data_IF_771379317186
#
_entry.id   IF_771379317186
#
_cell.length_a   1.000
_cell.length_b   1.000
_cell.length_c   1.000
_cell.angle_alpha   90.00
_cell.angle_beta   90.00
_cell.angle_gamma   90.00
#
_symmetry.space_group_name_H-M   'P 1'
#
loop_
_entity.id
_entity.type
_entity.pdbx_description
1 polymer ?
#
# COMPACT_ATOMS: atom_id res chain seq x y z
N UNK A 1 30.68 -10.83 17.98
CA UNK A 1 29.12 -11.31 17.57
C UNK A 1 28.82 -13.08 17.53
N UNK A 2 27.69 -13.59 18.17
CA UNK A 2 28.11 -14.95 18.10
C UNK A 2 26.93 -15.54 16.72
N UNK A 3 27.25 -16.75 15.99
CA UNK A 3 26.24 -17.19 15.19
C UNK A 3 24.85 -17.33 15.19
N UNK A 4 24.63 -17.41 17.07
CA UNK A 4 23.31 -17.57 17.54
C UNK A 4 22.34 -16.50 17.15
N UNK A 5 23.46 -15.26 17.88
CA UNK A 5 23.17 -13.79 17.53
C UNK A 5 22.86 -13.69 16.66
N UNK A 6 23.34 -14.32 15.30
CA UNK A 6 22.97 -13.50 13.36
C UNK A 6 22.08 -14.21 13.58
N UNK A 7 21.63 -15.23 13.50
CA UNK A 7 20.03 -16.06 13.28
C UNK A 7 19.01 -15.33 14.06
N UNK A 8 19.19 -15.14 15.15
CA UNK A 8 18.18 -14.72 16.07
C UNK A 8 17.70 -13.18 15.78
N UNK A 9 18.57 -12.09 15.13
CA UNK A 9 18.70 -11.03 14.08
C UNK A 9 17.84 -10.81 13.19
N UNK A 10 18.05 -11.83 12.41
CA UNK A 10 17.22 -12.33 10.75
C UNK A 10 15.92 -12.97 11.10
N UNK A 11 16.24 -13.67 12.08
CA UNK A 11 14.73 -14.38 12.49
C UNK A 11 13.31 -13.13 13.10
N UNK A 12 14.10 -12.68 14.11
CA UNK A 12 13.63 -10.92 14.13
C UNK A 12 12.98 -10.44 13.12
N UNK A 13 14.32 -10.08 11.98
CA UNK A 13 13.78 -9.18 11.10
C UNK A 13 13.05 -9.94 10.05
N UNK A 14 12.63 -11.22 10.27
CA UNK A 14 11.66 -11.33 9.28
C UNK A 14 9.93 -11.22 9.92
N UNK A 15 9.74 -11.39 10.97
CA UNK A 15 8.90 -11.50 11.76
C UNK A 15 8.73 -9.79 11.37
N UNK A 16 9.38 -9.15 11.72
CA UNK A 16 9.14 -7.59 11.57
C UNK A 16 8.53 -7.18 10.16
N UNK A 17 9.63 -7.82 9.13
CA UNK A 17 9.37 -7.21 7.90
C UNK A 17 7.82 -8.28 7.30
N UNK A 18 7.06 -8.91 8.09
CA UNK A 18 6.01 -9.71 7.82
C UNK A 18 4.92 -8.55 8.43
N UNK A 19 4.91 -8.16 9.47
CA UNK A 19 3.57 -7.14 10.43
C UNK A 19 3.91 -5.71 9.32
N UNK A 20 5.21 -5.01 8.75
CA UNK A 20 5.00 -4.27 7.99
C UNK A 20 4.57 -3.75 6.72
N UNK A 21 4.67 -5.43 6.22
CA UNK A 21 3.98 -5.11 5.05
C UNK A 21 2.81 -5.46 5.17
N UNK A 22 2.20 -5.86 5.82
CA UNK A 22 0.77 -6.17 6.14
C UNK A 22 0.36 -5.00 6.70
N UNK A 23 0.99 -3.96 7.49
CA UNK A 23 0.29 -2.78 7.44
C UNK A 23 0.60 -1.69 6.22
N UNK A 24 1.32 -1.98 5.66
CA UNK A 24 1.38 -1.11 3.72
C UNK A 24 0.36 -1.78 3.14
N UNK A 25 -0.01 -2.84 2.94
CA UNK A 25 -0.57 -3.58 2.45
C UNK A 25 -2.47 -3.60 2.23
N UNK A 26 -2.83 -3.49 3.52
CA UNK A 26 -4.20 -3.41 4.13
C UNK A 26 -5.02 -2.28 3.63
N UNK A 27 -4.73 -1.17 4.03
CA UNK A 27 -4.73 0.01 3.51
C UNK A 27 -5.30 0.48 1.69
N UNK A 28 -3.85 0.33 1.19
CA UNK A 28 -3.34 -0.21 -0.11
C UNK A 28 -5.11 -1.15 -0.90
N UNK A 29 -5.38 -2.07 -0.19
CA UNK A 29 -6.65 -2.75 -0.73
C UNK A 29 -7.80 -2.55 -0.41
N UNK A 30 -7.92 -1.92 0.75
CA UNK A 30 -9.28 -0.61 1.09
C UNK A 30 -9.18 0.37 0.13
N UNK A 31 -8.70 1.00 -0.22
CA UNK A 31 -8.66 1.79 -0.90
C UNK A 31 -8.27 1.47 -2.79
N UNK A 32 -8.04 0.36 -2.86
CA UNK A 32 -8.72 0.05 -4.19
C UNK A 32 -10.38 -0.40 -4.46
N UNK A 33 -10.67 -0.67 -3.30
CA UNK A 33 -12.05 -1.06 -3.38
C UNK A 33 -12.72 0.28 -2.81
N UNK A 34 -12.44 1.48 -2.56
CA UNK A 34 -13.42 2.61 -2.46
C UNK A 34 -12.91 3.11 -3.44
N UNK A 35 -11.71 3.37 -4.25
CA UNK A 35 -11.81 3.57 -5.86
C UNK A 35 -12.77 2.50 -6.97
N UNK A 36 -12.41 1.52 -6.93
CA UNK A 36 -13.03 0.81 -7.56
C UNK A 36 -15.42 1.15 -7.57
N UNK A 37 -15.32 1.46 -5.46
CA UNK A 37 -16.84 2.25 -5.86
C UNK A 37 -16.83 3.39 -6.60
N UNK A 38 -15.65 4.37 -6.10
CA UNK A 38 -15.97 5.75 -7.03
C UNK A 38 -16.24 5.77 -8.29
N UNK A 39 -15.39 4.99 -8.89
CA UNK A 39 -15.10 4.77 -10.06
C UNK A 39 -16.38 4.15 -11.02
N UNK A 40 -17.35 3.92 -9.97
CA UNK A 40 -18.95 3.24 -10.45
C UNK A 40 -19.25 4.35 -10.37
N UNK A 41 -19.42 5.67 -9.94
CA UNK A 41 -19.94 6.62 -9.27
C UNK A 41 -19.63 7.65 -10.30
N UNK A 42 -18.37 7.35 -11.23
CA UNK A 42 -18.05 9.10 -12.28
C UNK A 42 -19.53 8.69 -13.45
N UNK A 43 -19.65 7.31 -13.86
CA UNK A 43 -20.94 7.44 -15.01
C UNK A 43 -21.93 7.95 -14.15
N UNK A 44 -22.42 7.90 -13.46
CA UNK A 44 -23.54 8.63 -12.35
C UNK A 44 -23.20 10.01 -12.39
N UNK A 45 -22.09 10.72 -12.11
CA UNK A 45 -21.65 11.99 -12.05
C UNK A 45 -22.27 12.45 -13.80
N UNK A 46 -21.32 11.80 -14.83
CA UNK A 46 -21.53 11.99 -16.26
C UNK A 46 -23.03 12.24 -16.45
N UNK A 47 -23.99 11.04 -16.09
CA UNK A 47 -25.81 11.02 -16.18
C UNK A 47 -26.55 12.26 -15.63
N UNK A 48 -25.68 12.67 -14.46
CA UNK A 48 -26.48 13.53 -13.84
C UNK A 48 -26.10 15.38 -14.68
N UNK A 49 -24.77 15.05 -15.24
CA UNK A 49 -24.63 16.65 -15.79
C UNK A 49 -24.97 17.03 -17.10
N UNK A 50 -25.26 15.50 -17.50
CA UNK A 50 -26.37 15.49 -18.96
C UNK A 50 -27.36 16.19 -18.35
N UNK A 51 -28.23 15.49 -17.97
CA UNK A 51 -29.57 15.97 -17.16
C UNK A 51 -29.61 17.60 -17.42
N UNK A 52 -28.41 18.23 -16.43
CA UNK A 52 -28.66 19.54 -16.48
C UNK A 52 -28.60 20.28 -17.37
N UNK A 53 -28.32 19.75 -19.03
CA UNK A 53 -28.16 19.87 -20.37
C UNK A 53 -29.46 19.54 -20.74
N UNK A 54 -30.70 18.81 -20.59
CA UNK A 54 -32.01 19.01 -20.91
C UNK A 54 -32.79 19.34 -20.60
N UNK A 55 -33.35 20.55 -21.63
CA UNK A 55 -34.47 21.42 -21.59
C UNK A 55 -35.52 21.20 -20.44
N UNK A 56 -36.05 19.77 -19.82
CA UNK A 56 -36.89 19.44 -18.79
C UNK A 56 -36.32 19.92 -17.41
N UNK A 57 -35.24 20.49 -17.31
CA UNK A 57 -34.39 20.82 -16.17
C UNK A 57 -34.35 22.39 -16.08
N UNK A 58 -35.09 23.13 -16.85
CA UNK A 58 -35.25 24.35 -16.27
C UNK A 58 -35.88 24.74 -15.44
N UNK A 59 -36.36 24.23 -14.28
CA UNK A 59 -36.56 24.24 -13.10
C UNK A 59 -35.96 24.57 -12.12
N UNK A 60 -36.16 25.21 -11.38
CA UNK A 60 -34.64 26.11 -10.76
C UNK A 60 -34.23 25.18 -9.32
N UNK A 61 -35.43 24.50 -9.01
CA UNK A 61 -35.69 23.08 -7.49
C UNK A 61 -34.43 22.19 -8.19
N UNK A 62 -35.04 21.83 -9.21
CA UNK A 62 -34.52 20.39 -10.18
C UNK A 62 -32.98 20.53 -10.52
N UNK A 63 -32.73 22.45 -10.48
CA UNK A 63 -31.06 22.12 -10.98
C UNK A 63 -30.68 22.42 -10.02
N UNK A 64 -30.91 23.13 -8.68
CA UNK A 64 -30.35 23.18 -7.33
C UNK A 64 -29.84 21.73 -6.97
N UNK A 65 -30.58 20.56 -6.64
CA UNK A 65 -30.87 19.12 -6.19
C UNK A 65 -29.77 18.78 -6.79
N UNK A 66 -29.68 18.65 -8.23
CA UNK A 66 -28.54 18.31 -9.39
C UNK A 66 -27.26 18.33 -8.64
N UNK A 67 -27.57 19.81 -8.79
CA UNK A 67 -25.59 20.19 -8.62
C UNK A 67 -25.08 20.24 -7.08
N UNK A 68 -25.75 20.26 -6.08
CA UNK A 68 -25.79 19.50 -4.73
C UNK A 68 -25.31 18.10 -4.33
N UNK A 69 -25.99 17.22 -5.63
CA UNK A 69 -25.33 15.74 -5.53
C UNK A 69 -24.67 15.64 -6.76
N UNK A 70 -24.20 16.30 -7.58
CA UNK A 70 -22.74 16.49 -8.37
C UNK A 70 -21.70 17.21 -7.16
N UNK A 71 -22.00 18.11 -6.04
CA UNK A 71 -20.80 18.35 -5.05
C UNK A 71 -20.98 17.38 -4.45
N UNK A 72 -21.62 16.67 -3.74
CA UNK A 72 -21.17 15.58 -2.56
C UNK A 72 -20.77 14.69 -3.54
N UNK A 73 -20.86 14.23 -5.17
CA UNK A 73 -20.12 12.73 -5.29
C UNK A 73 -18.41 12.88 -5.80
N UNK A 74 -18.32 14.91 -5.86
CA UNK A 74 -17.32 15.24 -6.26
C UNK A 74 -16.51 15.54 -4.86
N UNK A 75 -17.38 15.79 -3.91
CA UNK A 75 -16.17 15.57 -2.53
C UNK A 75 -15.64 14.10 -2.25
N UNK A 76 -16.36 13.57 -2.44
CA UNK A 76 -15.69 12.26 -2.31
C UNK A 76 -14.71 11.46 -2.51
N UNK A 77 -14.22 12.05 -4.03
CA UNK A 77 -13.42 11.77 -5.56
C UNK A 77 -11.53 12.47 -4.55
N UNK A 78 -11.45 13.49 -4.17
CA UNK A 78 -10.95 14.11 -3.70
C UNK A 78 -9.93 13.41 -3.14
N UNK A 79 -10.31 12.61 -1.72
CA UNK A 79 -9.82 12.22 -0.69
C UNK A 79 -8.18 11.28 -0.98
N UNK A 80 -8.08 11.09 -2.36
CA UNK A 80 -7.47 9.80 -2.56
C UNK A 80 -5.55 9.92 -2.70
N UNK A 81 -5.15 10.88 -2.69
CA UNK A 81 -3.75 11.28 -3.00
C UNK A 81 -2.86 10.15 -2.42
N UNK A 82 -3.01 9.92 -1.35
CA UNK A 82 -2.30 9.20 -0.15
C UNK A 82 -1.55 8.02 -1.06
N UNK A 83 -1.95 7.57 -1.32
CA UNK A 83 -1.76 5.83 -1.71
C UNK A 83 -0.79 5.57 -2.41
N UNK A 84 -0.36 6.29 -3.68
CA UNK A 84 0.91 6.28 -4.30
C UNK A 84 2.16 6.12 -3.54
N UNK A 85 2.20 7.17 -2.56
CA UNK A 85 3.50 7.24 -1.63
C UNK A 85 3.86 5.63 -0.65
N UNK A 86 2.65 4.94 -0.31
CA UNK A 86 2.37 3.65 0.17
C UNK A 86 3.21 2.92 -0.28
N UNK A 87 3.14 2.64 -1.75
CA UNK A 87 3.57 1.65 -2.56
C UNK A 87 4.57 1.48 -2.89
N UNK A 88 5.40 3.07 -3.08
CA UNK A 88 6.93 3.68 -3.42
C UNK A 88 7.60 3.02 -1.72
N UNK A 89 6.92 3.74 -0.98
CA UNK A 89 7.86 3.60 0.38
C UNK A 89 7.79 1.59 1.13
N UNK A 90 6.75 0.65 0.79
CA UNK A 90 7.05 -0.56 0.06
C UNK A 90 7.90 -1.25 -0.38
N UNK A 91 8.44 -0.44 -1.62
CA UNK A 91 9.74 -1.03 -2.82
C UNK A 91 10.78 -0.71 -2.09
N UNK A 92 10.93 0.30 -1.54
CA UNK A 92 12.14 1.04 -0.84
C UNK A 92 12.43 0.20 0.43
N UNK A 93 11.27 -0.03 1.33
CA UNK A 93 11.57 -1.15 2.44
C UNK A 93 12.14 -2.66 1.70
N UNK A 94 11.24 -2.90 1.00
CA UNK A 94 11.88 -4.33 0.86
C UNK A 94 13.27 -4.63 0.14
N UNK A 95 13.66 -3.61 -0.80
CA UNK A 95 14.91 -3.38 -0.84
C UNK A 95 15.95 -3.17 0.26
N UNK A 96 15.63 -2.32 1.39
CA UNK A 96 16.74 -2.31 2.70
C UNK A 96 16.59 -3.38 3.25
N UNK A 97 15.15 -3.83 3.71
CA UNK A 97 15.50 -5.66 3.97
C UNK A 97 16.04 -6.85 3.52
N UNK A 98 15.75 -6.75 2.00
CA UNK A 98 16.72 -7.58 0.84
C UNK A 98 18.28 -7.64 1.10
N UNK A 99 18.64 -5.75 0.92
CA UNK A 99 20.02 -5.85 1.71
C UNK A 99 20.60 -6.32 2.56
N UNK A 100 19.60 -5.93 4.22
CA UNK A 100 19.90 -6.60 5.14
C UNK A 100 20.30 -8.38 5.20
N UNK A 101 19.40 -8.74 4.64
CA UNK A 101 19.20 -10.24 4.71
C UNK A 101 20.79 -10.35 3.80
N UNK A 102 20.73 -10.18 2.62
CA UNK A 102 21.81 -10.53 1.88
C UNK A 102 23.36 -9.99 2.85
N UNK A 103 23.52 -9.36 4.00
CA UNK A 103 24.67 -8.99 4.11
C UNK A 103 24.62 -9.91 5.60
N UNK A 104 23.59 -10.07 6.78
CA UNK A 104 23.54 -11.28 7.22
C UNK A 104 24.08 -12.66 6.89
N UNK A 105 23.21 -12.96 5.69
CA UNK A 105 23.93 -14.45 5.31
C UNK A 105 24.85 -14.21 4.45
N UNK A 106 25.66 -13.39 4.01
CA UNK A 106 26.89 -13.70 4.18
C UNK A 106 28.11 -13.62 5.45
N UNK A 107 27.61 -13.23 6.20
CA UNK A 107 28.33 -12.96 7.60
C UNK A 107 27.83 -14.52 8.55
N UNK A 108 26.73 -14.88 8.15
CA UNK A 108 26.32 -16.23 8.52
C UNK A 108 27.49 -17.23 8.10
N UNK A 109 27.25 -17.43 6.70
CA UNK A 109 28.42 -18.50 5.94
C UNK A 109 29.68 -18.03 5.85
N UNK A 110 30.25 -16.87 6.24
CA UNK A 110 31.44 -16.65 6.85
C UNK A 110 31.69 -17.65 7.60
N UNK A 111 31.24 -17.38 9.13
CA UNK A 111 31.07 -17.36 9.88
C UNK A 111 31.04 -19.62 10.04
N UNK A 112 30.35 -19.63 9.51
CA UNK A 112 30.19 -21.29 9.34
C UNK A 112 31.31 -21.85 8.61
N UNK A 113 31.67 -21.59 7.85
CA UNK A 113 32.89 -22.37 6.76
C UNK A 113 34.18 -21.83 7.70
N UNK A 114 34.47 -20.66 8.55
CA UNK A 114 35.19 -20.76 9.17
C UNK A 114 35.26 -21.47 11.04
N UNK A 115 34.31 -21.79 11.62
CA UNK A 115 33.78 -22.32 12.54
C UNK A 115 33.93 -24.37 11.70
N UNK A 116 33.41 -24.58 10.36
CA UNK A 116 33.52 -25.74 9.55
C UNK A 116 35.40 -26.34 9.57
N UNK A 117 36.28 -25.28 9.16
CA UNK A 117 37.96 -25.48 9.06
C UNK A 117 38.40 -25.45 10.19
N UNK A 118 37.73 -25.38 11.17
CA UNK A 118 38.27 -25.56 12.58
C UNK A 118 38.54 -26.81 13.12
N UNK A 119 37.95 -27.71 12.39
CA UNK A 119 37.46 -28.63 13.08
C UNK A 119 36.95 -29.70 14.48
N UNK A 120 36.08 -28.58 14.68
CA UNK A 120 35.08 -28.76 15.74
C UNK A 120 33.60 -29.04 15.19
N UNK A 121 33.59 -29.96 14.58
CA UNK A 121 31.67 -30.62 14.50
C UNK A 121 32.15 -31.95 14.49
N UNK A 122 32.13 -32.46 15.84
CA UNK A 122 31.63 -34.04 16.03
C UNK A 122 31.30 -33.62 17.32
#
# INVERSE_FOLDING_TARGET
MGLKTLISIKFVLHIVSIVLIYIIIVPVISYYHDFEIENERLPELVNLNTKLTHPDYRDINNKTAILEEIDFIRLKIIKNDEVSDRIFILFIFIYIISSINNSLNSKIKRIKIATSDKGELH
#
